data_IF_299430312204
#
_entry.id   IF_299430312204
#
_cell.length_a   1.000
_cell.length_b   1.000
_cell.length_c   1.000
_cell.angle_alpha   90.00
_cell.angle_beta   90.00
_cell.angle_gamma   90.00
#
_symmetry.space_group_name_H-M   'P 1'
#
loop_
_entity.id
_entity.type
_entity.pdbx_description
1 polymer ?
#
# COMPACT_ATOMS: atom_id res chain seq x y z
N UNK A 1 10.49 -4.06 15.29
CA UNK A 1 9.69 -5.66 15.56
C UNK A 1 7.83 -5.23 15.93
N UNK A 2 7.89 -4.71 17.65
CA UNK A 2 6.30 -4.64 17.72
C UNK A 2 5.53 -3.04 17.34
N UNK A 3 6.88 -2.13 16.53
CA UNK A 3 6.34 -0.95 15.96
C UNK A 3 5.36 -1.57 14.96
N UNK A 4 5.80 -2.44 14.21
CA UNK A 4 5.39 -3.25 12.51
C UNK A 4 4.24 -3.28 12.75
N UNK A 5 4.29 -4.53 14.06
CA UNK A 5 3.02 -5.61 14.11
C UNK A 5 1.23 -4.35 14.78
N UNK A 6 2.12 -3.18 15.11
CA UNK A 6 1.04 -2.34 15.64
C UNK A 6 0.71 -1.45 14.27
N UNK A 7 1.24 -1.15 13.37
CA UNK A 7 0.63 -0.13 12.12
C UNK A 7 0.47 -1.50 11.74
N UNK A 8 0.57 -2.45 10.96
CA UNK A 8 -0.06 -3.70 10.48
C UNK A 8 -1.49 -3.54 10.83
N UNK A 9 -1.71 -3.88 11.73
CA UNK A 9 -3.17 -4.23 12.77
C UNK A 9 -4.29 -2.66 12.18
N UNK A 10 -3.36 -1.82 12.00
CA UNK A 10 -4.17 -0.60 12.16
C UNK A 10 -4.15 -0.58 10.19
N UNK A 11 -3.41 -1.05 9.69
CA UNK A 11 -3.68 -0.99 8.10
C UNK A 11 -4.71 -2.17 7.64
N UNK A 12 -4.98 -3.10 8.28
CA UNK A 12 -6.13 -3.92 7.86
C UNK A 12 -6.98 -3.65 8.48
N UNK A 13 -7.49 -2.65 9.51
CA UNK A 13 -8.34 -1.98 10.03
C UNK A 13 -9.15 -1.21 9.21
N UNK A 14 -8.32 -0.41 8.77
CA UNK A 14 -8.30 0.66 8.16
C UNK A 14 -8.76 0.07 6.58
N UNK A 15 -7.84 -0.94 6.14
CA UNK A 15 -8.50 -1.25 4.62
C UNK A 15 -9.94 -2.24 4.85
N UNK A 16 -9.93 -2.29 5.99
CA UNK A 16 -11.59 -3.12 6.28
C UNK A 16 -12.32 -1.76 6.08
N UNK A 17 -12.43 -0.88 6.68
CA UNK A 17 -13.05 0.10 7.18
C UNK A 17 -13.54 0.61 5.71
N UNK A 18 -12.52 0.87 4.81
CA UNK A 18 -11.98 1.31 3.06
C UNK A 18 -13.13 0.55 2.27
N UNK A 19 -13.14 -0.80 2.10
CA UNK A 19 -14.06 -1.70 1.87
C UNK A 19 -15.31 -2.03 1.93
N UNK A 20 -15.80 -1.56 3.58
CA UNK A 20 -17.04 -1.35 3.99
C UNK A 20 -17.90 -0.53 3.27
N UNK A 21 -16.70 0.87 3.65
CA UNK A 21 -17.18 2.23 2.96
C UNK A 21 -17.08 2.18 1.39
N UNK A 22 -17.10 1.33 0.61
CA UNK A 22 -16.51 1.64 -0.84
C UNK A 22 -15.73 2.44 -1.51
N UNK A 23 -14.74 2.61 -0.27
CA UNK A 23 -13.26 3.74 -0.03
C UNK A 23 -12.37 3.25 -0.77
N UNK A 24 -12.40 2.21 -1.29
CA UNK A 24 -10.80 1.15 -0.88
C UNK A 24 -10.24 1.74 -2.53
N UNK A 25 -10.50 1.74 -3.39
CA UNK A 25 -10.02 2.39 -4.61
C UNK A 25 -10.26 4.15 -4.24
N UNK A 26 -10.50 4.45 -3.38
CA UNK A 26 -10.10 6.19 -3.23
C UNK A 26 -9.00 6.15 -3.00
N UNK A 27 -7.80 7.68 -4.09
CA UNK A 27 -6.68 7.26 -4.48
C UNK A 27 -6.09 7.53 -3.08
N UNK A 28 -6.57 8.77 -2.23
CA UNK A 28 -6.02 9.08 -1.29
C UNK A 28 -5.95 7.69 0.43
N UNK A 29 -7.06 7.16 0.04
CA UNK A 29 -7.55 5.56 0.88
C UNK A 29 -6.30 4.91 0.65
N UNK A 30 -6.19 4.76 -0.93
CA UNK A 30 -5.54 3.64 -1.62
C UNK A 30 -3.97 3.94 -1.59
N UNK A 31 -3.48 5.35 -1.11
CA UNK A 31 -1.73 5.78 -1.03
C UNK A 31 -1.83 5.42 0.07
N UNK A 32 -2.32 5.87 1.64
CA UNK A 32 -2.07 5.89 2.87
C UNK A 32 -1.86 4.47 3.11
N UNK A 33 -2.75 3.37 2.61
CA UNK A 33 -2.55 2.00 2.74
C UNK A 33 -1.07 1.72 2.07
N UNK A 34 -1.27 1.38 0.94
CA UNK A 34 0.52 1.29 0.17
C UNK A 34 1.56 1.60 1.13
N UNK A 35 1.77 3.24 1.41
CA UNK A 35 2.70 3.70 2.32
C UNK A 35 2.89 2.32 3.87
N UNK A 36 1.32 2.40 4.07
CA UNK A 36 1.55 1.78 5.16
C UNK A 36 2.16 -0.17 5.50
N UNK A 37 1.78 -0.55 4.26
CA UNK A 37 2.10 -2.05 4.05
C UNK A 37 3.30 -2.09 3.59
N UNK A 38 4.02 -1.25 2.95
CA UNK A 38 5.39 -0.88 2.99
C UNK A 38 5.95 -0.28 3.76
N UNK A 39 5.72 0.42 5.20
CA UNK A 39 6.30 0.44 6.17
C UNK A 39 6.10 -0.52 7.19
N UNK A 40 5.35 -2.11 6.79
CA UNK A 40 5.33 -3.32 7.30
C UNK A 40 6.21 -4.01 6.69
N UNK A 41 6.85 -3.90 5.66
CA UNK A 41 7.51 -4.82 4.62
C UNK A 41 6.73 -5.63 3.98
N UNK A 42 4.90 -5.49 4.40
CA UNK A 42 4.24 -6.03 3.59
C UNK A 42 4.35 -5.73 1.60
N UNK A 43 4.73 -6.12 1.21
CA UNK A 43 4.80 -5.00 -0.38
C UNK A 43 3.75 -5.88 -1.47
N UNK A 44 3.63 -7.25 -0.65
CA UNK A 44 2.68 -7.75 -1.86
C UNK A 44 1.18 -6.91 -1.74
N UNK A 45 0.44 -6.67 -0.26
CA UNK A 45 -0.45 -6.29 -0.18
C UNK A 45 -0.75 -4.30 -0.22
N UNK A 46 0.86 -3.58 -0.81
CA UNK A 46 0.69 -2.57 -1.24
C UNK A 46 0.70 -2.54 -2.62
N UNK A 47 1.22 -3.63 -3.12
CA UNK A 47 1.16 -3.72 -4.71
C UNK A 47 -0.92 -4.09 -5.10
N UNK A 48 -1.00 -5.01 -4.33
CA UNK A 48 -2.18 -5.00 -4.71
C UNK A 48 -4.00 -3.75 -4.37
N UNK A 49 -3.50 -3.08 -3.84
CA UNK A 49 -3.80 -2.06 -3.03
C UNK A 49 -4.16 -1.33 -4.23
N UNK A 50 -2.37 -0.97 -4.69
CA UNK A 50 -2.18 0.07 -6.34
C UNK A 50 -2.85 -0.48 -7.64
N UNK A 51 -2.78 -1.80 -7.62
CA UNK A 51 -3.17 -2.31 -8.78
C UNK A 51 -5.09 -2.43 -8.59
N UNK A 52 -5.86 -2.50 -7.75
CA UNK A 52 -7.28 -1.76 -7.54
C UNK A 52 -7.31 -0.25 -7.87
N UNK A 53 -6.37 0.31 -7.99
CA UNK A 53 -6.76 1.89 -8.48
C UNK A 53 -6.76 2.16 -9.64
N UNK A 54 -7.45 2.51 -10.62
CA UNK A 54 -7.70 2.68 -11.59
C UNK A 54 -7.59 3.77 -12.50
N UNK A 55 -6.89 4.61 -11.75
CA UNK A 55 -6.15 5.88 -11.79
C UNK A 55 -5.52 6.86 -10.84
N UNK A 56 -4.03 5.87 -11.16
CA UNK A 56 -3.10 5.67 -10.25
C UNK A 56 -2.60 7.44 -10.70
N UNK A 57 -1.95 8.45 -9.76
CA UNK A 57 -1.49 9.42 -9.39
C UNK A 57 -0.08 9.17 -9.08
N UNK A 58 0.88 10.40 -9.60
CA UNK A 58 2.41 10.53 -9.13
C UNK A 58 2.46 9.83 -7.83
N UNK A 59 1.97 10.52 -6.62
CA UNK A 59 2.16 10.05 -5.53
C UNK A 59 1.90 8.59 -5.20
N UNK A 60 0.39 8.19 -5.78
CA UNK A 60 0.25 6.83 -5.30
C UNK A 60 1.96 5.53 -6.21
N UNK A 61 2.03 6.02 -7.69
CA UNK A 61 3.08 5.55 -8.03
C UNK A 61 4.43 5.39 -7.39
N UNK A 62 4.79 7.05 -6.97
CA UNK A 62 5.91 7.28 -5.85
C UNK A 62 5.71 6.36 -4.91
N UNK A 63 4.40 6.32 -4.02
CA UNK A 63 4.37 5.38 -2.64
C UNK A 63 4.61 3.75 -3.08
N UNK A 64 3.89 3.31 -4.05
CA UNK A 64 4.17 1.39 -4.22
C UNK A 64 5.62 1.02 -4.74
N UNK A 65 6.85 2.37 -5.41
CA UNK A 65 7.65 2.26 -5.49
C UNK A 65 8.22 2.29 -4.74
N UNK A 66 8.23 3.31 -3.93
CA UNK A 66 8.86 3.20 -2.23
C UNK A 66 8.64 1.88 -1.42
N UNK A 67 7.45 1.71 -1.16
CA UNK A 67 6.74 0.43 -0.72
C UNK A 67 7.88 -0.88 -1.32
N UNK A 68 7.87 -1.27 -2.13
CA UNK A 68 8.59 -2.18 -3.25
C UNK A 68 10.26 -2.07 -2.65
N UNK A 69 10.80 -1.08 -2.72
CA UNK A 69 12.05 -0.35 -1.92
C UNK A 69 12.44 -0.80 -0.44
N UNK A 70 11.46 -0.44 -0.05
CA UNK A 70 11.43 -0.58 1.89
C UNK A 70 10.97 -2.07 2.44
N UNK A 71 10.64 -3.09 1.17
CA UNK A 71 10.73 -3.90 1.45
C UNK A 71 11.40 -5.25 0.91
N UNK A 72 12.60 -4.74 0.55
CA UNK A 72 13.69 -5.27 -0.44
C UNK A 72 12.92 -5.97 -1.65
N UNK A 73 11.90 -5.55 -2.02
CA UNK A 73 11.42 -6.69 -3.23
C UNK A 73 12.09 -5.46 -4.56
N UNK A 74 13.27 -5.61 -4.98
CA UNK A 74 13.51 -4.81 -6.30
C UNK A 74 13.04 -5.44 -7.69
N UNK A 75 12.41 -6.41 -7.50
CA UNK A 75 12.24 -7.01 -9.06
C UNK A 75 10.32 -6.28 -9.12
N UNK A 76 9.83 -6.44 -7.89
CA UNK A 76 8.61 -5.88 -7.89
C UNK A 76 8.47 -4.15 -8.54
N UNK A 77 9.56 -3.41 -7.95
CA UNK A 77 9.48 -2.11 -8.15
C UNK A 77 10.12 -2.09 -9.93
N UNK A 78 10.93 -2.66 -10.28
CA UNK A 78 11.08 -2.96 -11.96
C UNK A 78 9.67 -3.46 -13.09
N UNK A 79 8.49 -4.28 -12.39
CA UNK A 79 7.15 -3.91 -13.58
C UNK A 79 6.26 -3.20 -13.23
N UNK A 80 6.54 -2.27 -12.08
CA UNK A 80 6.17 -1.12 -12.49
C UNK A 80 6.31 -0.04 -13.46
N UNK A 81 7.42 -0.01 -13.96
CA UNK A 81 8.03 0.77 -15.25
C UNK A 81 8.01 -0.04 -16.61
#
# INVERSE_FOLDING_TARGET
AAANFRSLRTGFQMHCQALKHGLDSHLFVATTLIGLYGDCGCVEFARKVFDELRQPNLVAWNAVVTACFRGNDVAGAKEIF
#
